data_IF_860649097627
#
_entry.id   IF_860649097627
#
_cell.length_a   1.000
_cell.length_b   1.000
_cell.length_c   1.000
_cell.angle_alpha   90.00
_cell.angle_beta   90.00
_cell.angle_gamma   90.00
#
_symmetry.space_group_name_H-M   'P 1'
#
loop_
_entity.id
_entity.type
_entity.pdbx_description
1 polymer ?
#
# COMPACT_ATOMS: atom_id res chain seq x y z
N UNK A 1 -57.39 37.77 26.71
CA UNK A 1 -56.73 36.98 27.21
C UNK A 1 -55.90 36.09 26.34
N UNK A 2 -54.36 36.55 26.06
CA UNK A 2 -53.94 36.72 24.99
C UNK A 2 -52.50 35.41 26.18
N UNK A 3 -52.44 33.66 25.41
CA UNK A 3 -51.51 32.65 26.03
C UNK A 3 -50.58 32.49 25.01
N UNK A 4 -49.16 33.13 25.60
CA UNK A 4 -47.59 33.09 25.26
C UNK A 4 -47.54 31.74 24.51
N UNK A 5 -46.98 31.53 23.15
CA UNK A 5 -45.89 30.03 22.39
C UNK A 5 -44.58 29.87 23.32
N UNK A 6 -44.54 29.33 23.67
CA UNK A 6 -43.48 28.73 24.37
C UNK A 6 -42.15 27.87 23.67
N UNK A 7 -41.30 28.57 22.49
CA UNK A 7 -40.97 28.28 22.18
C UNK A 7 -39.48 27.46 22.76
N UNK A 8 -39.14 25.77 22.86
CA UNK A 8 -38.28 25.08 23.12
C UNK A 8 -37.11 25.88 22.21
N UNK A 9 -35.88 26.70 22.50
CA UNK A 9 -34.25 26.17 22.23
C UNK A 9 -33.64 24.74 22.21
N UNK A 10 -33.57 24.32 21.11
CA UNK A 10 -32.76 22.83 20.69
C UNK A 10 -31.28 23.68 21.17
N UNK A 11 -30.55 23.13 21.52
CA UNK A 11 -28.95 23.80 21.83
C UNK A 11 -28.42 22.99 21.04
N UNK A 12 -27.98 23.85 19.78
CA UNK A 12 -26.91 23.72 19.25
C UNK A 12 -26.18 22.91 19.67
N UNK A 13 -26.03 21.31 19.46
CA UNK A 13 -24.57 20.59 19.60
C UNK A 13 -23.27 21.31 19.82
N UNK A 14 -22.41 22.01 19.79
CA UNK A 14 -21.17 22.33 19.92
C UNK A 14 -20.18 21.11 19.16
N UNK A 15 -19.80 21.47 18.23
CA UNK A 15 -19.21 21.18 16.84
C UNK A 15 -17.92 20.94 18.07
N UNK A 16 -16.87 19.66 17.81
CA UNK A 16 -15.91 19.25 18.08
C UNK A 16 -14.64 20.34 17.48
N UNK A 17 -13.63 21.01 18.06
CA UNK A 17 -12.82 22.01 17.15
C UNK A 17 -12.56 20.84 16.10
N UNK A 18 -12.33 21.10 14.88
CA UNK A 18 -11.89 20.18 13.76
C UNK A 18 -10.79 20.25 14.16
N UNK A 19 -9.89 18.81 13.94
CA UNK A 19 -8.15 18.93 14.01
C UNK A 19 -7.57 18.96 12.64
N UNK A 20 -8.32 19.18 11.49
CA UNK A 20 -7.86 19.35 10.12
C UNK A 20 -7.95 20.49 9.91
N UNK A 21 -6.61 20.52 8.96
CA UNK A 21 -6.28 21.68 8.26
C UNK A 21 -6.72 22.12 7.15
N UNK A 22 -8.14 23.05 7.18
CA UNK A 22 -8.32 23.11 5.77
C UNK A 22 -7.42 24.30 4.65
N UNK A 23 -7.74 23.60 3.64
CA UNK A 23 -6.88 24.37 2.44
C UNK A 23 -5.49 24.21 2.30
N UNK A 24 -4.62 23.53 3.01
CA UNK A 24 -3.41 23.49 2.95
C UNK A 24 -2.77 22.41 1.84
N UNK A 25 -2.30 22.20 1.13
CA UNK A 25 -1.41 21.31 0.36
C UNK A 25 -0.47 20.67 1.16
N UNK A 26 -0.36 19.10 0.76
CA UNK A 26 0.86 18.70 1.49
C UNK A 26 2.25 18.93 0.71
N UNK A 27 3.02 18.78 1.89
CA UNK A 27 4.11 19.61 1.30
C UNK A 27 5.54 18.08 1.00
N UNK A 28 4.99 17.07 0.77
CA UNK A 28 5.93 16.03 0.85
C UNK A 28 5.06 14.98 -0.35
N UNK A 29 5.89 14.27 -0.56
CA UNK A 29 5.64 13.39 -1.20
C UNK A 29 5.78 11.67 -0.65
N UNK A 30 4.96 10.90 -0.21
CA UNK A 30 5.16 9.59 0.08
C UNK A 30 4.26 8.03 -0.69
N UNK A 31 6.02 7.33 -0.32
CA UNK A 31 5.99 6.30 -0.73
C UNK A 31 5.51 5.15 0.41
N UNK A 32 5.14 4.26 0.28
CA UNK A 32 4.13 3.58 1.01
C UNK A 32 4.07 2.01 1.08
N UNK A 33 4.96 1.29 1.66
CA UNK A 33 5.26 -0.37 1.21
C UNK A 33 3.53 -0.65 1.83
N UNK A 34 3.36 -2.21 1.00
CA UNK A 34 2.25 -2.47 1.87
C UNK A 34 2.40 -3.62 2.68
N UNK A 35 3.98 -3.98 3.04
CA UNK A 35 4.64 -4.39 4.53
C UNK A 35 3.69 -3.39 5.51
N UNK A 36 3.84 -2.58 5.37
CA UNK A 36 3.73 -1.72 6.76
C UNK A 36 2.04 -1.74 6.53
N UNK A 37 1.25 -1.73 5.87
CA UNK A 37 -0.47 -2.03 5.72
C UNK A 37 -0.32 -3.23 6.77
N UNK A 38 0.48 -4.29 6.47
CA UNK A 38 0.21 -5.81 6.66
C UNK A 38 0.56 -5.65 8.13
N UNK A 39 1.55 -5.39 8.58
CA UNK A 39 2.20 -5.25 10.07
C UNK A 39 1.14 -4.48 10.97
N UNK A 40 0.37 -3.14 10.42
CA UNK A 40 -0.65 -2.83 11.60
C UNK A 40 -2.11 -3.74 11.32
N UNK A 41 -2.47 -4.12 10.41
CA UNK A 41 -3.61 -4.76 10.00
C UNK A 41 -3.31 -5.81 11.61
N UNK A 42 -2.01 -6.71 11.11
CA UNK A 42 -1.64 -7.91 11.92
C UNK A 42 -1.85 -7.35 13.34
N UNK A 43 -1.06 -6.02 13.73
CA UNK A 43 -1.12 -6.10 15.14
C UNK A 43 -2.07 -5.60 15.90
N UNK A 44 -3.05 -5.05 14.60
CA UNK A 44 -4.41 -4.72 15.52
C UNK A 44 -5.60 -5.98 15.56
N UNK A 45 -4.94 -6.81 14.50
CA UNK A 45 -5.80 -8.22 14.87
C UNK A 45 -4.91 -9.34 16.17
N UNK A 46 -4.15 -8.85 16.42
CA UNK A 46 -3.22 -9.71 17.56
C UNK A 46 -3.80 -8.75 18.84
N UNK A 47 -3.96 -7.76 19.02
CA UNK A 47 -4.36 -7.18 19.91
C UNK A 47 -6.01 -7.16 20.24
N UNK A 48 -6.46 -7.22 18.72
CA UNK A 48 -8.25 -7.45 19.34
C UNK A 48 -8.67 -9.20 19.28
N UNK A 49 -7.60 -9.71 19.45
CA UNK A 49 -8.05 -11.33 19.55
C UNK A 49 -7.25 -11.46 21.13
N UNK A 50 -6.46 -10.68 21.74
CA UNK A 50 -6.03 -11.36 23.02
C UNK A 50 -7.24 -10.43 24.24
N UNK A 51 -7.75 -9.33 23.42
CA UNK A 51 -8.36 -8.38 24.59
C UNK A 51 -9.83 -9.22 24.30
N UNK A 52 -10.25 -9.40 23.47
CA UNK A 52 -11.59 -9.88 22.98
C UNK A 52 -12.32 -8.59 22.54
N UNK A 53 -11.67 -7.12 22.45
CA UNK A 53 -12.98 -6.44 22.13
C UNK A 53 -11.56 -5.43 20.90
N UNK A 54 -12.19 -4.58 20.07
CA UNK A 54 -11.17 -3.88 19.31
C UNK A 54 -10.73 -2.52 20.17
N UNK A 55 -9.26 -2.12 20.11
CA UNK A 55 -8.26 -1.70 20.84
C UNK A 55 -7.76 -0.77 19.84
N UNK A 56 -7.36 0.19 19.76
CA UNK A 56 -6.38 1.36 19.66
C UNK A 56 -5.35 0.37 19.49
N UNK A 57 -4.62 0.25 18.41
CA UNK A 57 -2.94 0.34 18.49
C UNK A 57 -1.62 1.33 18.25
N UNK A 58 -0.57 1.49 18.95
CA UNK A 58 0.26 2.39 18.08
C UNK A 58 1.48 2.15 17.51
N UNK A 59 1.83 2.37 16.94
CA UNK A 59 2.91 2.05 16.56
C UNK A 59 4.08 3.01 15.82
N UNK A 60 5.47 2.86 15.68
CA UNK A 60 6.45 3.59 14.70
C UNK A 60 6.86 3.06 13.20
N UNK A 61 6.84 4.30 12.43
CA UNK A 61 6.96 3.97 10.81
C UNK A 61 8.26 3.81 10.58
N UNK A 62 9.27 3.13 9.90
CA UNK A 62 10.82 3.38 9.61
C UNK A 62 11.03 3.81 7.84
N UNK A 63 11.72 4.30 7.72
CA UNK A 63 12.07 3.92 6.17
C UNK A 63 13.10 5.36 5.64
N UNK A 64 13.11 5.75 4.77
CA UNK A 64 13.93 6.09 4.27
C UNK A 64 13.11 7.76 3.65
N UNK A 65 14.59 8.83 3.74
CA UNK A 65 13.58 10.17 3.24
C UNK A 65 14.95 11.02 2.54
N UNK A 66 14.40 11.30 1.38
CA UNK A 66 15.23 11.55 0.23
C UNK A 66 14.42 13.49 0.06
N UNK A 67 15.15 13.84 0.28
CA UNK A 67 14.37 15.87 0.34
C UNK A 67 12.81 15.39 0.61
N UNK A 68 12.44 15.64 -0.92
CA UNK A 68 10.47 15.72 0.06
C UNK A 68 10.16 14.47 -0.56
N UNK A 69 10.29 13.57 -0.86
CA UNK A 69 10.06 12.02 -1.17
C UNK A 69 10.62 11.15 -0.04
N UNK A 70 9.70 10.98 0.58
CA UNK A 70 9.76 9.64 1.95
C UNK A 70 8.91 8.54 1.92
N UNK A 71 9.86 7.88 1.88
CA UNK A 71 10.01 6.42 1.24
C UNK A 71 9.63 5.70 2.89
N UNK A 72 8.07 5.28 3.25
CA UNK A 72 7.43 4.26 4.42
C UNK A 72 7.86 2.90 4.05
N UNK A 73 8.96 2.22 4.61
CA UNK A 73 9.33 0.74 4.42
C UNK A 73 8.90 -0.34 5.35
N UNK A 74 8.98 0.16 6.98
CA UNK A 74 8.52 -1.01 7.47
C UNK A 74 8.04 -0.20 9.10
N UNK A 75 7.52 -0.97 9.85
CA UNK A 75 6.91 -0.09 10.82
C UNK A 75 6.88 -1.16 12.44
N UNK A 76 6.90 -0.90 13.49
CA UNK A 76 6.79 -2.03 14.89
C UNK A 76 6.17 -1.31 15.58
N UNK A 77 5.44 -2.16 16.67
CA UNK A 77 5.00 -1.91 17.61
C UNK A 77 5.69 -0.51 18.72
N UNK A 78 4.68 -0.26 19.04
CA UNK A 78 5.28 1.06 20.34
C UNK A 78 4.42 0.47 21.99
N UNK A 79 5.02 0.89 22.75
CA UNK A 79 4.16 1.07 24.40
C UNK A 79 3.34 2.08 24.40
N UNK A 80 2.38 1.82 24.80
CA UNK A 80 1.90 3.46 25.39
C UNK A 80 1.13 2.80 27.02
N UNK A 81 1.32 4.06 27.48
CA UNK A 81 0.33 3.95 29.07
C UNK A 81 -0.60 4.77 29.07
N UNK A 82 -1.83 4.61 29.47
CA UNK A 82 -2.72 5.73 29.72
C UNK A 82 -2.79 6.11 31.04
N UNK A 83 -2.81 7.44 30.96
CA UNK A 83 -2.31 8.64 32.80
C UNK A 83 -3.35 9.46 32.33
N UNK A 84 -4.09 9.35 33.57
CA UNK A 84 -5.22 10.34 33.41
C UNK A 84 -6.24 10.60 32.11
N UNK A 85 -6.35 9.58 31.66
CA UNK A 85 -7.26 9.57 30.39
C UNK A 85 -6.55 9.66 29.00
N UNK A 86 -5.21 9.95 29.44
CA UNK A 86 -4.79 10.10 28.24
C UNK A 86 -3.44 9.16 27.91
N UNK A 87 -3.33 8.89 26.31
CA UNK A 87 -2.19 8.28 26.22
C UNK A 87 -0.80 8.80 25.96
N UNK A 88 0.17 7.91 27.02
CA UNK A 88 1.78 8.53 26.57
C UNK A 88 2.03 7.64 26.05
N UNK A 89 3.43 7.62 25.25
CA UNK A 89 4.26 7.15 24.71
C UNK A 89 5.03 6.70 25.86
N UNK A 90 6.01 5.09 25.84
CA UNK A 90 6.74 5.12 26.54
C UNK A 90 8.25 5.44 25.03
N UNK A 91 8.89 6.45 26.04
CA UNK A 91 10.14 7.01 25.26
C UNK A 91 10.91 5.85 25.44
N UNK A 92 11.39 5.14 26.41
CA UNK A 92 12.49 4.83 26.71
C UNK A 92 12.44 3.32 25.81
N UNK A 93 11.18 2.77 25.85
CA UNK A 93 11.17 1.39 25.16
C UNK A 93 11.35 1.88 23.09
N UNK A 94 10.92 3.22 22.77
CA UNK A 94 10.99 3.19 22.01
C UNK A 94 12.57 3.60 21.39
N UNK A 95 13.72 3.94 22.43
CA UNK A 95 14.64 4.23 22.06
C UNK A 95 15.70 2.62 21.98
N UNK A 96 15.39 1.85 22.96
CA UNK A 96 15.86 0.90 23.18
C UNK A 96 15.40 -0.09 22.18
N UNK A 97 14.05 -0.10 21.09
CA UNK A 97 14.22 -0.45 20.05
C UNK A 97 14.54 -0.01 19.06
N UNK A 98 14.85 1.48 18.91
CA UNK A 98 15.19 1.94 17.58
C UNK A 98 16.73 1.54 17.56
N UNK A 99 17.68 1.32 18.82
CA UNK A 99 19.08 0.81 18.68
C UNK A 99 19.11 -0.62 18.28
N UNK A 100 18.05 -1.21 18.67
CA UNK A 100 17.91 -3.09 17.87
C UNK A 100 17.51 -2.70 16.36
N UNK A 101 16.66 -2.11 16.16
CA UNK A 101 16.48 -1.91 14.62
C UNK A 101 17.62 -1.17 13.96
N UNK A 102 18.57 -0.05 14.38
CA UNK A 102 19.64 0.26 13.30
C UNK A 102 20.42 -0.93 13.56
N UNK A 103 20.52 -1.70 14.24
CA UNK A 103 21.93 -2.49 14.19
C UNK A 103 21.70 -3.40 12.83
N UNK A 104 20.58 -3.84 12.38
CA UNK A 104 19.72 -4.40 11.17
C UNK A 104 19.64 -3.70 10.11
N UNK A 105 18.88 -2.00 10.43
CA UNK A 105 18.96 -1.58 8.83
C UNK A 105 19.35 0.06 9.33
N UNK A 106 20.40 0.12 9.47
CA UNK A 106 21.40 1.13 9.74
C UNK A 106 21.14 2.91 8.83
N UNK A 107 20.73 2.24 7.47
CA UNK A 107 19.76 3.20 6.63
C UNK A 107 18.47 3.99 6.79
N UNK A 108 17.89 3.45 7.85
CA UNK A 108 16.10 3.47 7.77
C UNK A 108 16.23 4.69 9.27
N UNK A 109 15.19 5.74 8.83
CA UNK A 109 15.46 6.66 9.79
C UNK A 109 13.77 6.12 10.27
N UNK A 110 13.58 6.79 11.45
CA UNK A 110 11.98 7.00 12.23
C UNK A 110 11.37 8.22 11.37
N UNK A 111 9.97 8.13 10.74
CA UNK A 111 9.53 8.73 9.81
C UNK A 111 8.15 8.93 10.68
N UNK A 112 7.72 8.66 11.79
CA UNK A 112 6.76 9.16 12.02
C UNK A 112 6.19 7.91 12.66
N UNK A 113 4.85 7.79 12.82
CA UNK A 113 3.86 6.90 13.59
C UNK A 113 3.06 6.69 13.12
N UNK A 114 2.03 5.24 13.25
CA UNK A 114 0.73 4.65 12.89
C UNK A 114 -0.55 4.52 14.33
N UNK A 115 -1.39 4.61 13.69
CA UNK A 115 -2.69 4.06 14.78
C UNK A 115 -3.18 3.61 13.71
N UNK A 116 -4.57 2.80 14.54
CA UNK A 116 -5.90 2.93 14.39
C UNK A 116 -7.04 3.35 14.50
N UNK A 117 -8.42 3.61 14.13
CA UNK A 117 -9.53 4.16 14.28
C UNK A 117 -10.19 4.67 13.13
N UNK A 118 -11.13 5.66 13.57
CA UNK A 118 -11.88 6.63 12.60
C UNK A 118 -10.78 8.00 11.65
N UNK A 119 -11.81 8.76 11.89
CA UNK A 119 -10.95 10.19 11.09
C UNK A 119 -10.24 10.98 12.48
N UNK A 120 -9.02 11.97 12.31
CA UNK A 120 -8.25 12.22 13.34
C UNK A 120 -8.72 12.93 14.60
N UNK A 121 -8.15 13.23 15.47
CA UNK A 121 -9.50 12.95 16.98
C UNK A 121 -7.96 13.92 17.59
N UNK A 122 -8.53 14.80 18.41
CA UNK A 122 -7.57 15.28 19.35
C UNK A 122 -6.93 14.59 20.94
N UNK A 123 -6.91 13.18 20.72
CA UNK A 123 -5.88 12.47 21.64
C UNK A 123 -4.74 12.48 20.23
N UNK A 124 -5.40 11.87 18.70
CA UNK A 124 -3.93 11.92 18.36
C UNK A 124 -3.27 13.24 17.79
N UNK A 125 -3.53 14.23 17.96
CA UNK A 125 -3.25 15.54 18.27
C UNK A 125 -1.90 15.32 19.57
N UNK A 126 -2.71 14.82 20.44
CA UNK A 126 -2.09 14.69 22.19
C UNK A 126 -0.60 13.74 21.72
N UNK A 127 -0.51 12.47 20.94
CA UNK A 127 0.43 11.59 20.68
C UNK A 127 0.80 12.31 19.98
N UNK A 128 0.94 12.87 18.47
CA UNK A 128 1.49 13.54 17.80
C UNK A 128 2.41 14.46 18.08
N UNK A 129 2.15 15.70 19.29
CA UNK A 129 3.11 16.24 20.19
C UNK A 129 4.10 15.77 20.90
N UNK A 130 3.82 14.28 21.49
CA UNK A 130 4.96 13.32 21.91
C UNK A 130 6.05 13.14 20.72
N UNK A 131 5.37 12.91 19.57
CA UNK A 131 6.20 12.22 18.46
C UNK A 131 7.15 13.64 18.10
N UNK A 132 6.43 14.74 17.94
CA UNK A 132 7.40 15.91 17.88
C UNK A 132 8.82 16.14 18.45
N UNK A 133 8.51 15.75 20.07
CA UNK A 133 9.61 15.86 21.07
C UNK A 133 11.21 14.51 20.87
N UNK A 134 10.65 13.75 19.48
CA UNK A 134 11.86 12.84 18.80
C UNK A 134 12.23 13.74 17.47
N UNK A 135 11.45 13.47 16.76
CA UNK A 135 11.36 14.06 15.16
C UNK A 135 10.87 15.70 14.99
N UNK A 136 11.32 16.69 14.46
CA UNK A 136 10.75 17.80 13.98
C UNK A 136 9.33 17.53 13.32
N UNK A 137 9.43 16.95 12.24
CA UNK A 137 7.90 16.32 10.67
C UNK A 137 8.06 14.74 11.05
N UNK A 138 7.41 14.18 11.59
CA UNK A 138 6.50 13.54 12.20
C UNK A 138 5.98 13.02 10.83
N UNK A 139 5.84 11.86 10.59
CA UNK A 139 4.31 11.64 9.80
C UNK A 139 3.33 10.69 10.40
N UNK A 140 2.10 11.03 9.95
CA UNK A 140 1.03 10.17 11.03
C UNK A 140 0.54 9.88 10.00
N UNK A 141 -0.02 8.55 10.11
CA UNK A 141 -0.55 7.39 9.73
C UNK A 141 -1.89 6.70 10.55
N UNK A 142 -3.24 6.76 9.86
CA UNK A 142 -4.31 6.36 10.28
C UNK A 142 -5.07 5.27 9.39
N UNK A 143 -4.72 4.46 10.03
CA UNK A 143 -5.67 3.21 8.99
C UNK A 143 -7.13 2.80 9.94
N UNK A 144 -8.53 2.72 8.93
CA UNK A 144 -9.58 2.36 9.36
C UNK A 144 -10.05 0.78 9.19
N UNK A 145 -9.61 -0.34 10.26
CA UNK A 145 -9.66 -1.49 9.94
C UNK A 145 -11.45 -1.83 9.55
N UNK A 146 -11.94 -1.09 10.31
CA UNK A 146 -13.39 -0.93 10.10
C UNK A 146 -14.82 -0.46 8.94
N UNK A 147 -13.81 0.10 8.32
CA UNK A 147 -14.31 0.55 6.80
C UNK A 147 -15.46 -0.35 6.27
N UNK A 148 -16.25 0.62 5.79
CA UNK A 148 -16.79 0.05 4.29
C UNK A 148 -16.81 0.20 3.10
N UNK A 149 -15.85 1.27 2.88
CA UNK A 149 -15.39 1.90 1.33
C UNK A 149 -14.67 1.19 0.98
N UNK A 150 -14.84 1.01 -0.52
CA UNK A 150 -14.01 0.44 -1.30
C UNK A 150 -12.84 0.96 -1.47
N UNK A 151 -12.37 1.85 -1.13
CA UNK A 151 -10.81 1.94 -1.35
C UNK A 151 -10.18 2.17 0.36
N UNK A 152 -9.10 1.60 0.28
CA UNK A 152 -7.96 1.38 0.56
C UNK A 152 -7.78 2.28 1.97
N UNK A 153 -8.34 1.74 3.19
CA UNK A 153 -8.50 2.88 4.37
C UNK A 153 -7.36 3.16 5.07
N UNK A 154 -6.61 3.68 4.43
CA UNK A 154 -5.29 4.36 5.03
C UNK A 154 -4.67 5.37 4.19
N UNK A 155 -5.04 6.59 5.73
CA UNK A 155 -4.80 7.93 5.27
C UNK A 155 -3.44 7.90 6.12
N UNK A 156 -2.80 9.02 5.32
CA UNK A 156 -1.53 9.84 5.64
C UNK A 156 -1.76 11.34 5.79
N UNK A 157 -0.80 11.99 6.49
CA UNK A 157 -0.93 13.17 7.38
C UNK A 157 -0.09 14.09 7.87
N UNK A 158 0.71 15.17 7.41
CA UNK A 158 1.63 15.92 8.14
C UNK A 158 0.94 16.84 9.00
N UNK A 159 1.51 17.19 10.10
CA UNK A 159 0.87 18.10 10.67
C UNK A 159 1.93 19.99 10.48
N UNK A 160 0.41 20.64 10.93
CA UNK A 160 0.77 22.44 10.25
C UNK A 160 -0.01 23.06 11.66
N UNK A 161 1.17 24.29 11.77
CA UNK A 161 0.39 24.89 12.84
C UNK A 161 0.14 26.17 12.75
N UNK A 162 -1.32 26.31 12.66
CA UNK A 162 -2.21 27.61 12.30
C UNK A 162 -2.66 28.43 13.32
N UNK A 163 -3.12 29.60 13.01
CA UNK A 163 -3.58 29.88 14.34
C UNK A 163 -4.98 30.27 13.51
N UNK A 164 -5.45 29.74 15.20
CA UNK A 164 -7.09 29.05 14.90
C UNK A 164 -7.53 30.64 16.44
N UNK A 165 -8.71 31.30 16.09
CA UNK A 165 -9.21 32.16 17.72
C UNK A 165 -7.89 32.73 18.30
N UNK A 166 -6.70 32.93 17.40
CA UNK A 166 -5.64 33.68 18.14
C UNK A 166 -4.86 32.92 19.31
N UNK A 167 -4.55 31.46 18.90
CA UNK A 167 -4.14 30.43 19.47
C UNK A 167 -3.48 29.83 18.42
N UNK A 168 -1.87 29.49 18.72
CA UNK A 168 -1.27 28.49 18.07
C UNK A 168 -1.78 26.76 18.34
N UNK A 169 -2.24 27.05 17.18
CA UNK A 169 -2.67 24.75 16.95
C UNK A 169 -2.38 24.32 16.25
N UNK A 170 -1.76 23.06 16.48
CA UNK A 170 -1.53 21.55 15.94
C UNK A 170 -2.85 21.50 15.09
N UNK A 171 -2.88 21.22 13.54
CA UNK A 171 -3.48 20.33 12.38
C UNK A 171 -3.41 19.92 11.88
N UNK A 172 -3.66 18.44 11.28
CA UNK A 172 -3.01 17.39 10.44
C UNK A 172 -3.37 18.03 8.89
N UNK A 173 -3.14 17.86 8.01
CA UNK A 173 -2.93 18.08 6.80
C UNK A 173 -2.92 16.59 6.02
N UNK A 174 -4.21 16.13 5.33
CA UNK A 174 -4.05 14.90 4.48
C UNK A 174 -2.96 15.23 3.38
N UNK A 175 -2.13 14.00 3.11
CA UNK A 175 -1.16 14.14 2.22
C UNK A 175 -1.51 12.50 0.93
N UNK A 176 -1.28 12.87 0.18
CA UNK A 176 -1.35 11.93 -1.13
C UNK A 176 -0.28 10.87 -0.80
N UNK A 177 -0.55 9.54 -1.13
CA UNK A 177 0.74 8.87 -1.19
C UNK A 177 0.60 7.89 -2.31
N UNK A 178 1.78 7.26 -2.76
CA UNK A 178 1.31 5.93 -3.52
C UNK A 178 1.81 4.73 -2.95
N UNK A 179 1.72 4.08 -3.39
CA UNK A 179 1.98 2.31 -3.16
C UNK A 179 3.59 2.22 -3.60
N UNK A 180 4.98 2.19 -2.91
CA UNK A 180 5.95 1.48 -3.42
C UNK A 180 5.44 0.47 -3.17
N UNK A 181 6.33 -0.52 -3.81
CA UNK A 181 6.51 -1.90 -3.88
C UNK A 181 7.97 -2.51 -4.84
N UNK A 182 8.68 -2.89 -3.44
CA UNK A 182 10.03 -3.78 -4.68
C UNK A 182 9.20 -4.61 -4.94
N UNK A 183 10.37 -5.64 -6.22
CA UNK A 183 9.60 -6.34 -7.03
C UNK A 183 9.36 -7.76 -6.05
N UNK A 184 10.22 -8.13 -5.09
CA UNK A 184 10.46 -9.28 -3.86
C UNK A 184 9.15 -8.97 -3.57
N UNK A 185 8.82 -7.79 -2.59
CA UNK A 185 7.17 -7.86 -2.49
C UNK A 185 6.03 -7.17 -2.93
N UNK A 186 6.31 -7.09 -4.26
CA UNK A 186 5.20 -7.16 -4.96
C UNK A 186 4.47 -8.46 -5.40
N UNK A 187 5.56 -9.38 -5.62
CA UNK A 187 5.74 -10.76 -5.76
C UNK A 187 5.03 -11.31 -5.07
N UNK A 188 5.67 -11.08 -3.32
CA UNK A 188 4.65 -11.86 -2.04
C UNK A 188 3.36 -11.33 -1.90
N UNK A 189 3.21 -9.78 -2.31
CA UNK A 189 1.98 -9.45 -1.52
C UNK A 189 0.63 -10.29 -2.91
N UNK A 190 1.34 -10.21 -4.24
CA UNK A 190 0.56 -10.47 -5.20
C UNK A 190 0.10 -12.18 -4.58
N UNK A 191 1.31 -12.99 -4.42
CA UNK A 191 1.18 -14.54 -4.05
C UNK A 191 -0.05 -14.61 -2.75
N UNK A 192 -0.21 -14.04 -2.27
CA UNK A 192 -1.19 -14.00 -0.35
C UNK A 192 -2.03 -13.56 -1.19
N UNK A 193 -2.33 -12.15 -1.97
CA UNK A 193 -4.11 -12.27 -2.53
C UNK A 193 -4.22 -13.19 -3.54
N UNK A 194 -3.84 -14.01 -3.88
CA UNK A 194 -3.92 -15.09 -4.78
C UNK A 194 -4.25 -16.61 -4.10
N UNK A 195 -3.57 -16.87 -3.33
CA UNK A 195 -4.08 -18.09 -2.20
C UNK A 195 -5.18 -17.81 -1.87
N UNK A 196 -6.03 -16.67 -1.25
CA UNK A 196 -6.90 -16.36 -1.12
C UNK A 196 -8.50 -16.70 -2.38
N UNK A 197 -7.74 -16.90 -3.51
CA UNK A 197 -8.87 -16.90 -4.52
C UNK A 197 -8.79 -18.27 -5.42
N UNK A 198 -7.66 -19.09 -5.30
CA UNK A 198 -7.23 -20.23 -6.18
C UNK A 198 -7.20 -21.21 -5.00
N UNK A 199 -7.73 -22.54 -4.87
CA UNK A 199 -7.38 -23.67 -4.36
C UNK A 199 -6.20 -24.01 -4.44
N UNK A 200 -5.67 -25.05 -3.66
CA UNK A 200 -3.75 -25.57 -3.52
C UNK A 200 -3.64 -26.63 -4.67
N UNK A 201 -3.92 -26.34 -6.26
CA UNK A 201 -3.64 -27.06 -7.33
C UNK A 201 -2.47 -26.66 -8.14
N UNK A 202 -1.51 -28.04 -8.37
CA UNK A 202 -0.23 -27.02 -9.12
C UNK A 202 -0.74 -26.65 -10.57
N UNK A 203 -0.38 -25.42 -10.59
CA UNK A 203 -0.73 -24.48 -11.71
C UNK A 203 0.78 -24.70 -12.28
N UNK A 204 0.80 -24.07 -13.68
CA UNK A 204 1.72 -24.08 -14.47
C UNK A 204 2.06 -22.70 -14.15
N UNK A 205 3.53 -22.33 -14.37
CA UNK A 205 4.38 -21.08 -13.27
C UNK A 205 3.33 -20.24 -14.28
N UNK A 206 3.97 -20.50 -15.65
CA UNK A 206 3.50 -19.47 -17.09
C UNK A 206 1.93 -19.11 -16.64
N UNK A 207 1.08 -19.79 -16.27
CA UNK A 207 -0.19 -19.63 -15.77
C UNK A 207 -0.50 -18.43 -14.87
N UNK A 208 0.63 -19.13 -13.76
CA UNK A 208 0.68 -17.74 -12.71
C UNK A 208 1.14 -16.41 -12.94
N UNK A 209 2.41 -16.45 -13.33
CA UNK A 209 2.50 -15.25 -13.90
C UNK A 209 1.82 -14.44 -15.67
N UNK A 210 0.84 -15.44 -15.90
CA UNK A 210 -0.08 -14.54 -17.02
C UNK A 210 -1.12 -14.03 -15.99
N UNK A 211 -1.68 -14.64 -15.08
CA UNK A 211 -2.85 -13.67 -14.11
C UNK A 211 -2.28 -12.88 -13.66
N UNK A 212 -1.37 -12.41 -13.13
CA UNK A 212 -1.34 -11.45 -12.49
C UNK A 212 -1.27 -10.29 -13.71
N UNK A 213 -0.61 -10.46 -14.73
CA UNK A 213 -0.49 -9.23 -16.11
C UNK A 213 -1.92 -9.66 -16.51
N UNK A 214 -2.82 -10.22 -16.47
CA UNK A 214 -3.67 -10.26 -17.12
C UNK A 214 -5.14 -9.48 -16.23
N UNK A 215 -4.92 -9.98 -14.84
CA UNK A 215 -6.05 -9.00 -14.02
C UNK A 215 -5.39 -7.45 -14.13
N UNK A 216 -4.14 -7.11 -14.20
CA UNK A 216 -3.70 -5.75 -13.66
C UNK A 216 -4.51 -5.00 -15.48
N UNK A 217 -4.47 -5.77 -16.80
CA UNK A 217 -5.11 -4.99 -18.01
C UNK A 217 -6.75 -5.11 -17.80
N UNK A 218 -7.43 -6.34 -17.34
CA UNK A 218 -8.38 -6.37 -16.53
C UNK A 218 -9.03 -5.14 -15.96
N UNK A 219 -8.40 -4.74 -14.73
CA UNK A 219 -8.40 -3.39 -14.02
C UNK A 219 -8.00 -2.21 -14.84
N UNK A 220 -7.02 -1.76 -15.25
CA UNK A 220 -7.19 -0.85 -16.49
C UNK A 220 -8.11 -0.86 -17.68
N UNK A 221 -8.77 -2.05 -17.95
CA UNK A 221 -9.63 -1.40 -18.99
C UNK A 221 -10.93 -1.37 -18.29
N UNK A 222 -11.25 -1.40 -16.69
CA UNK A 222 -12.40 -1.43 -16.15
C UNK A 222 -12.16 -0.01 -16.04
N UNK A 223 -11.13 0.62 -15.35
CA UNK A 223 -10.99 1.90 -15.29
C UNK A 223 -11.29 2.84 -16.77
N UNK A 224 -10.73 2.39 -17.58
CA UNK A 224 -10.53 3.34 -19.10
C UNK A 224 -12.33 3.38 -19.47
N UNK A 225 -13.26 2.01 -19.21
CA UNK A 225 -14.15 2.36 -19.48
C UNK A 225 -15.02 2.93 -18.80
N UNK A 226 -14.98 3.04 -17.31
CA UNK A 226 -15.86 4.16 -16.38
C UNK A 226 -15.53 5.77 -17.35
N UNK A 227 -14.36 6.08 -17.66
CA UNK A 227 -13.65 7.36 -18.37
C UNK A 227 -15.19 7.55 -19.43
N UNK A 228 -14.67 6.16 -20.22
CA UNK A 228 -15.35 6.32 -21.91
C UNK A 228 -17.19 6.37 -21.48
N UNK A 229 -17.68 5.90 -20.53
CA UNK A 229 -19.03 5.73 -20.17
C UNK A 229 -18.99 7.63 -19.33
N UNK A 230 -18.35 7.68 -18.96
CA UNK A 230 -18.67 9.16 -18.25
C UNK A 230 -18.23 10.22 -19.50
N UNK A 231 -17.49 10.44 -20.47
CA UNK A 231 -17.42 10.93 -21.66
C UNK A 231 -18.82 10.96 -22.33
N UNK A 232 -19.28 9.49 -22.76
CA UNK A 232 -21.15 9.53 -23.39
C UNK A 232 -21.88 10.18 -22.56
N UNK A 233 -22.22 9.94 -21.28
CA UNK A 233 -23.00 10.94 -20.50
C UNK A 233 -23.18 11.84 -20.89
N UNK A 234 -21.99 12.48 -20.26
CA UNK A 234 -21.88 14.49 -20.85
C UNK A 234 -22.56 14.59 -22.40
N UNK A 235 -21.91 13.40 -23.01
CA UNK A 235 -22.22 14.34 -24.45
C UNK A 235 -23.95 13.72 -24.46
N UNK A 236 -24.72 12.78 -23.76
CA UNK A 236 -25.64 12.67 -23.92
C UNK A 236 -26.88 13.50 -23.35
N UNK A 237 -26.04 14.42 -22.26
CA UNK A 237 -26.51 15.52 -21.12
C UNK A 237 -27.35 14.92 -20.32
N UNK A 238 -26.88 13.74 -20.20
CA UNK A 238 -27.40 12.80 -18.58
C UNK A 238 -26.61 13.23 -17.48
N UNK A 239 -25.03 13.65 -17.79
CA UNK A 239 -24.38 14.25 -16.55
C UNK A 239 -23.96 15.21 -17.18
N UNK A 240 -24.23 16.72 -16.02
CA UNK A 240 -23.19 18.24 -16.58
C UNK A 240 -21.69 17.87 -16.48
N UNK A 241 -21.64 19.31 -17.55
CA UNK A 241 -20.63 19.72 -18.65
C UNK A 241 -19.60 20.22 -17.57
N UNK A 242 -18.52 19.33 -17.21
CA UNK A 242 -17.24 19.73 -16.21
C UNK A 242 -16.28 19.40 -17.19
N UNK A 243 -15.60 21.10 -17.42
CA UNK A 243 -14.63 21.30 -18.37
C UNK A 243 -13.51 20.50 -17.75
N UNK A 244 -13.06 20.57 -16.21
CA UNK A 244 -11.70 19.94 -15.53
C UNK A 244 -11.77 18.64 -16.06
N UNK A 245 -13.01 17.94 -15.75
CA UNK A 245 -12.40 16.14 -15.94
C UNK A 245 -12.31 15.89 -17.17
N UNK A 246 -13.19 16.33 -18.20
CA UNK A 246 -12.53 16.29 -19.76
C UNK A 246 -11.63 17.15 -20.64
N UNK A 247 -11.24 18.04 -19.87
CA UNK A 247 -9.65 18.68 -20.37
C UNK A 247 -8.91 17.35 -19.69
N UNK A 248 -8.67 16.60 -18.62
CA UNK A 248 -8.07 15.57 -18.35
C UNK A 248 -8.60 14.51 -19.29
N UNK A 249 -9.13 13.99 -19.19
CA UNK A 249 -9.51 12.39 -19.93
C UNK A 249 -8.90 13.35 -21.69
N UNK A 250 -8.85 14.03 -21.81
CA UNK A 250 -8.30 14.61 -23.46
C UNK A 250 -6.63 14.45 -23.29
N UNK A 251 -6.30 15.20 -22.21
CA UNK A 251 -5.01 15.38 -21.92
C UNK A 251 -4.65 13.64 -22.05
N UNK A 252 -5.38 12.73 -20.97
CA UNK A 252 -5.00 11.45 -21.10
C UNK A 252 -4.62 10.66 -22.22
N UNK A 253 -5.54 10.64 -23.11
CA UNK A 253 -5.95 10.41 -24.99
C UNK A 253 -4.36 10.96 -25.45
N UNK A 254 -4.08 12.28 -25.35
CA UNK A 254 -3.06 12.58 -26.02
C UNK A 254 -1.51 12.45 -25.58
N UNK A 255 -1.35 11.69 -24.99
CA UNK A 255 -0.32 10.88 -24.17
C UNK A 255 -0.38 9.62 -24.49
N UNK A 256 -0.84 9.33 -25.60
CA UNK A 256 -1.20 7.94 -26.21
C UNK A 256 -0.28 8.00 -27.61
N UNK A 257 0.58 7.32 -28.04
CA UNK A 257 1.27 6.66 -27.11
C UNK A 257 2.49 6.73 -26.76
N UNK A 258 2.60 6.26 -25.23
CA UNK A 258 3.25 6.77 -24.41
C UNK A 258 4.60 6.57 -24.89
N UNK A 259 5.21 6.24 -25.55
CA UNK A 259 6.73 6.00 -25.91
C UNK A 259 6.62 5.41 -27.46
N UNK A 260 7.28 6.51 -28.69
CA UNK A 260 7.14 6.19 -30.21
C UNK A 260 8.58 6.43 -30.90
N UNK A 261 9.90 6.56 -30.25
CA UNK A 261 10.88 7.28 -30.21
C UNK A 261 11.23 6.10 -30.58
N UNK A 262 12.25 6.51 -32.13
CA UNK A 262 13.54 5.60 -32.78
C UNK A 262 14.27 4.51 -31.47
N UNK A 263 15.00 5.02 -30.25
CA UNK A 263 15.75 4.54 -29.70
C UNK A 263 14.54 3.68 -28.73
N UNK A 264 13.50 3.74 -28.20
CA UNK A 264 12.71 3.21 -27.59
C UNK A 264 12.72 1.85 -28.79
N UNK A 265 12.23 2.66 -30.05
CA UNK A 265 11.93 0.64 -30.35
C UNK A 265 13.49 0.10 -30.68
N UNK A 266 14.82 0.81 -30.84
CA UNK A 266 16.20 -0.30 -30.93
C UNK A 266 15.82 -1.07 -29.27
N UNK A 267 16.01 -0.17 -28.44
CA UNK A 267 16.19 -0.67 -27.08
C UNK A 267 15.25 -1.58 -26.84
N UNK A 268 14.04 -1.67 -27.30
CA UNK A 268 13.03 -2.96 -27.33
C UNK A 268 12.86 -3.90 -28.09
N UNK A 269 13.90 -3.94 -29.57
CA UNK A 269 14.04 -5.40 -30.29
C UNK A 269 15.40 -5.58 -29.65
N UNK A 270 16.26 -5.08 -28.88
CA UNK A 270 17.52 -5.51 -27.63
C UNK A 270 17.51 -6.28 -26.83
N UNK A 271 15.60 -6.51 -26.44
CA UNK A 271 15.38 -7.73 -25.44
C UNK A 271 15.39 -8.88 -26.32
N UNK A 272 14.82 -8.66 -27.82
CA UNK A 272 14.85 -10.45 -28.47
C UNK A 272 16.64 -11.23 -28.17
N UNK A 273 17.46 -10.26 -28.30
CA UNK A 273 18.72 -10.92 -27.48
C UNK A 273 19.04 -11.80 -26.28
N UNK A 274 17.48 -12.09 -25.70
CA UNK A 274 17.07 -12.81 -24.12
C UNK A 274 17.02 -14.30 -25.50
N UNK A 275 16.30 -14.24 -26.52
CA UNK A 275 16.13 -15.39 -27.25
C UNK A 275 17.28 -16.32 -27.30
N UNK A 276 18.35 -15.97 -27.57
CA UNK A 276 19.78 -17.01 -27.71
C UNK A 276 20.34 -17.40 -26.27
N UNK A 277 20.42 -17.16 -25.16
CA UNK A 277 20.22 -17.75 -23.91
C UNK A 277 18.75 -18.70 -23.58
N UNK A 278 17.64 -18.27 -24.00
CA UNK A 278 16.36 -19.06 -24.07
C UNK A 278 16.68 -20.39 -24.60
N UNK A 279 17.60 -20.34 -26.40
CA UNK A 279 17.43 -21.37 -27.06
C UNK A 279 18.68 -22.42 -26.22
N UNK A 280 19.60 -22.13 -26.02
CA UNK A 280 20.88 -22.04 -25.66
C UNK A 280 20.24 -23.02 -24.12
N UNK A 281 19.60 -22.48 -23.10
CA UNK A 281 18.66 -23.33 -22.27
C UNK A 281 18.36 -24.59 -23.02
N UNK A 282 17.21 -24.16 -23.67
CA UNK A 282 16.47 -25.36 -24.16
C UNK A 282 17.14 -26.80 -24.66
N UNK A 283 18.49 -26.37 -25.62
CA UNK A 283 19.81 -27.42 -26.45
C UNK A 283 19.82 -28.07 -25.15
N UNK A 284 20.17 -27.51 -23.63
CA UNK A 284 21.26 -27.86 -22.88
C UNK A 284 20.40 -29.01 -21.86
N UNK A 285 19.16 -28.36 -21.86
CA UNK A 285 17.26 -29.45 -21.09
C UNK A 285 17.32 -30.45 -21.81
N UNK A 286 17.64 -30.48 -23.48
CA UNK A 286 17.78 -31.67 -24.50
C UNK A 286 19.03 -32.78 -24.30
N UNK A 287 19.77 -31.67 -24.06
CA UNK A 287 21.22 -32.89 -24.13
C UNK A 287 21.22 -33.56 -22.62
N UNK A 288 20.54 -32.76 -21.63
CA UNK A 288 20.30 -33.55 -20.23
C UNK A 288 19.22 -34.62 -20.52
N UNK A 289 18.45 -34.68 -20.88
CA UNK A 289 17.32 -35.79 -21.45
C UNK A 289 17.63 -36.52 -21.60
N UNK A 290 18.38 -36.55 -23.02
CA UNK A 290 18.52 -37.01 -24.24
C UNK A 290 20.18 -38.40 -23.30
N UNK A 291 20.93 -37.67 -22.57
CA UNK A 291 21.96 -38.83 -21.68
C UNK A 291 21.47 -39.24 -20.76
N UNK A 292 20.19 -38.87 -19.74
CA UNK A 292 19.44 -39.75 -19.04
C UNK A 292 18.61 -41.06 -19.43
N UNK A 293 18.11 -40.93 -20.66
CA UNK A 293 17.51 -41.89 -21.89
C UNK A 293 18.55 -42.97 -22.21
N UNK A 294 19.73 -42.16 -22.43
CA UNK A 294 20.91 -43.66 -23.31
C UNK A 294 21.52 -43.75 -21.39
N UNK A 295 21.61 -43.68 -20.63
CA UNK A 295 22.24 -44.21 -19.03
C UNK A 295 20.84 -45.22 -19.21
N UNK A 296 19.52 -45.05 -19.18
CA UNK A 296 18.43 -45.57 -18.71
C UNK A 296 18.73 -47.28 -19.75
N UNK A 297 18.85 -46.72 -20.77
CA UNK A 297 18.72 -48.08 -22.06
C UNK A 297 19.65 -49.03 -21.79
N UNK A 298 21.60 -48.18 -21.28
CA UNK A 298 22.06 -49.59 -20.78
C UNK A 298 21.88 -50.01 -19.63
N UNK A 299 21.46 -49.25 -18.58
CA UNK A 299 20.99 -50.01 -17.35
C UNK A 299 19.97 -51.02 -17.42
N UNK A 300 19.16 -51.14 -18.48
CA UNK A 300 17.92 -51.87 -18.96
C UNK A 300 18.24 -53.23 -20.10
N UNK A 301 19.25 -52.63 -20.73
CA UNK A 301 20.04 -53.66 -21.36
C UNK A 301 21.44 -54.97 -20.40
N UNK A 302 21.71 -54.08 -19.35
CA UNK A 302 22.60 -54.83 -18.10
C UNK A 302 21.65 -55.86 -17.62
N UNK A 303 19.97 -55.21 -16.92
CA UNK A 303 19.54 -55.61 -16.33
C UNK A 303 18.67 -57.03 -16.60
N UNK A 304 18.58 -57.03 -18.59
CA UNK A 304 17.89 -57.76 -19.47
C UNK A 304 19.12 -58.76 -20.34
N UNK A 305 19.51 -59.91 -20.03
CA UNK A 305 20.46 -60.53 -21.15
C UNK A 305 19.81 -61.27 -22.41
N UNK A 306 20.11 -61.25 -23.58
CA UNK A 306 19.39 -61.50 -24.71
C UNK A 306 19.49 -62.96 -24.46
N UNK A 307 17.85 -63.28 -24.21
CA UNK A 307 17.20 -64.38 -24.11
C UNK A 307 16.25 -64.68 -23.19
N UNK A 308 15.80 -63.88 -22.29
CA UNK A 308 14.71 -63.73 -21.21
C UNK A 308 13.40 -62.92 -21.77
N UNK A 309 12.44 -63.92 -22.75
CA UNK A 309 10.94 -62.96 -23.15
C UNK A 309 10.33 -62.93 -21.29
N UNK A 310 9.62 -61.64 -21.62
CA UNK A 310 8.67 -61.66 -20.27
C UNK A 310 7.45 -62.39 -21.01
N UNK A 311 6.91 -63.27 -19.61
CA UNK A 311 5.95 -63.46 -19.27
C UNK A 311 4.42 -62.22 -19.43
#
# INVERSE_FOLDING_TARGET
MATSNGGGMEVDGAASPSVMAAGVTGSVSVALHPLVILNISDHWIRIRSQEGRPMQVIGAMIGKQEGRNIEVMNSFELLSVTIDDRVHIDKEYYYTKEEQFKQVFKEMEFLGWYTTGGPPDASDIHIHKQVCEIIESPLFLKLNPLTKHTDLPVSVYESVIDIINGEATMLFAELTYTLATEEAERIGVDHVARMTATGTGENSTVAEHLIAQHSAIKMLHSRVRIILEYVKAVESGEVPFNHEILREANALCHRLPVLSTIKFKTDFYDVSKLFVPSHIRSVNAWRFVSSESQKMAVMMSLCFPPGTNPI
#
